data_IF_373531225551
#
_entry.id   IF_373531225551
#
_cell.length_a   1.000
_cell.length_b   1.000
_cell.length_c   1.000
_cell.angle_alpha   90.00
_cell.angle_beta   90.00
_cell.angle_gamma   90.00
#
_symmetry.space_group_name_H-M   'P 1'
#
loop_
_entity.id
_entity.type
_entity.pdbx_description
1 polymer ?
#
# COMPACT_ATOMS: atom_id res chain seq x y z
N UNK A 1 50.44 14.25 12.98
CA UNK A 1 48.77 13.31 12.80
C UNK A 1 48.04 13.61 13.74
N UNK A 2 47.02 14.32 13.35
CA UNK A 2 45.81 14.69 14.05
C UNK A 2 44.88 13.14 14.79
N UNK A 3 45.03 12.72 16.13
CA UNK A 3 44.24 11.96 16.43
C UNK A 3 42.81 12.28 16.09
N UNK A 4 42.10 11.95 14.95
CA UNK A 4 40.63 11.59 15.35
C UNK A 4 40.25 10.83 16.12
N UNK A 5 39.70 11.65 17.44
CA UNK A 5 38.91 11.35 18.50
C UNK A 5 37.50 10.87 18.11
N UNK A 6 37.37 9.53 18.32
CA UNK A 6 36.12 8.68 17.29
C UNK A 6 35.41 8.90 18.88
N UNK A 7 34.90 10.33 19.05
CA UNK A 7 34.01 10.87 19.54
C UNK A 7 32.52 9.65 19.68
N UNK A 8 32.48 8.64 21.07
CA UNK A 8 30.99 8.06 20.79
C UNK A 8 29.67 8.91 20.58
N UNK A 9 29.18 8.73 19.80
CA UNK A 9 27.73 9.49 20.39
C UNK A 9 26.90 9.01 21.31
N UNK A 10 26.15 9.49 21.96
CA UNK A 10 25.23 9.14 22.93
C UNK A 10 24.07 9.14 22.21
N UNK A 11 23.30 8.43 22.59
CA UNK A 11 21.71 7.87 21.63
C UNK A 11 20.62 7.43 22.74
N UNK A 12 19.83 7.63 23.00
CA UNK A 12 18.51 7.23 23.68
C UNK A 12 17.79 6.32 23.02
N UNK A 13 17.65 4.91 23.33
CA UNK A 13 16.18 4.15 22.20
C UNK A 13 15.65 4.08 23.31
N UNK A 14 13.99 3.86 22.97
CA UNK A 14 13.03 3.71 22.85
C UNK A 14 12.26 3.22 22.81
N UNK A 15 11.62 2.29 23.08
CA UNK A 15 10.58 1.43 22.47
C UNK A 15 9.11 1.71 22.13
N UNK A 16 8.73 1.42 21.19
CA UNK A 16 6.89 2.34 21.06
C UNK A 16 5.91 1.61 21.41
N UNK A 17 6.16 0.36 21.16
CA UNK A 17 5.14 -0.44 22.67
C UNK A 17 5.53 -0.91 24.03
N UNK A 18 6.24 -0.45 24.48
CA UNK A 18 6.65 -0.42 25.66
C UNK A 18 7.64 0.51 26.05
N UNK A 19 6.78 1.92 26.32
CA UNK A 19 7.40 3.34 26.59
C UNK A 19 7.89 3.33 28.07
N UNK A 20 7.77 2.29 28.35
CA UNK A 20 8.55 2.10 30.38
C UNK A 20 10.22 1.71 29.94
N UNK A 21 10.39 1.24 28.62
CA UNK A 21 12.06 1.05 28.46
C UNK A 21 12.56 1.80 27.57
N UNK A 22 13.25 2.39 28.05
CA UNK A 22 14.22 3.71 27.43
C UNK A 22 15.65 3.74 28.30
N UNK A 23 16.78 3.34 26.73
CA UNK A 23 17.78 2.93 27.26
C UNK A 23 18.65 4.19 26.68
N UNK A 24 20.12 4.39 26.83
CA UNK A 24 20.86 5.65 27.01
C UNK A 24 22.29 4.38 26.71
N UNK A 25 22.90 4.68 25.49
CA UNK A 25 24.07 4.01 24.52
C UNK A 25 24.54 4.82 24.32
N UNK A 26 26.49 4.75 24.06
CA UNK A 26 27.07 5.19 23.40
C UNK A 26 27.61 4.16 21.91
N UNK A 27 27.44 5.09 21.52
CA UNK A 27 27.87 3.97 19.48
C UNK A 27 28.94 4.94 18.69
N UNK A 28 29.09 3.99 17.74
CA UNK A 28 30.04 4.23 16.97
C UNK A 28 29.55 5.45 16.04
N UNK A 29 29.65 6.73 15.52
CA UNK A 29 29.36 7.85 14.77
C UNK A 29 28.92 7.23 12.88
N UNK A 30 29.39 6.01 12.91
CA UNK A 30 29.48 5.58 11.60
C UNK A 30 28.52 3.99 11.31
N UNK A 31 27.91 4.08 12.77
CA UNK A 31 27.14 2.82 12.68
C UNK A 31 25.53 3.09 12.65
N UNK A 32 24.53 2.40 11.50
CA UNK A 32 23.59 2.97 11.59
C UNK A 32 22.48 2.96 13.18
N UNK A 33 21.10 3.77 12.93
CA UNK A 33 20.42 3.82 14.11
C UNK A 33 20.33 2.19 14.17
N UNK A 34 19.50 1.91 12.85
CA UNK A 34 19.17 0.42 13.20
C UNK A 34 19.67 -0.92 13.76
N UNK A 35 21.31 -0.97 13.52
CA UNK A 35 22.41 -1.42 13.48
C UNK A 35 22.57 -1.56 15.78
N UNK A 36 22.30 -0.36 15.80
CA UNK A 36 22.61 0.43 17.44
C UNK A 36 21.52 -0.25 18.13
N UNK A 37 20.52 -0.27 17.47
CA UNK A 37 18.86 -1.11 18.37
C UNK A 37 19.34 -2.35 18.39
N UNK A 38 19.68 -3.16 17.14
CA UNK A 38 19.95 -4.64 17.32
C UNK A 38 21.19 -4.76 18.55
N UNK A 39 21.64 -4.12 18.29
CA UNK A 39 23.09 -4.60 19.42
C UNK A 39 22.81 -4.65 20.66
N UNK A 40 22.01 -3.22 21.25
CA UNK A 40 21.35 -2.79 22.32
C UNK A 40 20.36 -2.89 22.92
N UNK A 41 19.22 -2.39 22.12
CA UNK A 41 17.88 -2.53 22.58
C UNK A 41 16.93 -3.93 21.94
N UNK A 42 17.00 -5.38 22.00
CA UNK A 42 16.85 -6.14 20.37
C UNK A 42 15.34 -5.89 20.70
N UNK A 43 14.76 -5.90 19.69
CA UNK A 43 12.85 -6.03 19.89
C UNK A 43 12.51 -7.28 19.53
N UNK A 44 11.45 -7.66 20.58
CA UNK A 44 11.02 -8.64 19.50
C UNK A 44 10.32 -8.99 18.69
N UNK A 45 10.23 -7.97 18.09
CA UNK A 45 9.45 -7.33 16.52
C UNK A 45 10.07 -8.46 15.34
N UNK A 46 9.63 -9.03 14.70
CA UNK A 46 10.35 -9.73 13.49
C UNK A 46 10.43 -9.09 12.04
N UNK A 47 9.80 -7.62 11.85
CA UNK A 47 10.14 -6.46 11.56
C UNK A 47 9.83 -5.32 12.22
N UNK A 48 11.01 -4.16 12.04
CA UNK A 48 11.06 -3.27 12.53
C UNK A 48 11.68 -1.86 11.99
N UNK A 49 11.19 -0.50 12.64
CA UNK A 49 11.82 0.53 11.96
C UNK A 49 11.91 1.38 12.97
N UNK A 50 13.17 2.62 13.04
CA UNK A 50 13.60 3.01 13.89
C UNK A 50 13.52 4.89 13.18
N UNK A 51 12.87 5.41 13.96
CA UNK A 51 11.53 6.84 14.11
C UNK A 51 12.82 8.00 14.57
N UNK A 52 12.65 9.09 14.90
CA UNK A 52 12.85 10.11 15.19
C UNK A 52 11.70 10.54 16.13
N UNK A 53 11.75 11.86 16.82
CA UNK A 53 10.88 12.37 18.01
C UNK A 53 9.68 13.14 16.71
N UNK A 54 10.19 12.76 15.45
CA UNK A 54 8.90 13.96 14.65
C UNK A 54 8.38 12.14 13.88
N UNK A 55 8.83 11.65 13.77
CA UNK A 55 7.79 9.87 13.55
C UNK A 55 8.32 10.05 11.86
N UNK A 56 9.83 10.57 11.38
CA UNK A 56 10.59 10.10 10.76
C UNK A 56 11.19 8.60 10.81
N UNK A 57 11.07 7.98 9.69
CA UNK A 57 11.90 6.61 9.66
C UNK A 57 13.52 7.07 9.27
N UNK A 58 14.52 6.99 10.60
CA UNK A 58 15.63 7.56 10.40
C UNK A 58 16.46 5.64 10.47
N UNK A 59 16.16 4.74 10.67
CA UNK A 59 16.60 3.37 10.14
C UNK A 59 18.16 2.99 9.85
N UNK A 60 18.15 3.53 8.52
CA UNK A 60 19.35 3.32 7.91
C UNK A 60 20.25 4.82 7.61
N UNK A 61 20.39 5.96 8.79
CA UNK A 61 21.23 7.03 8.86
C UNK A 61 21.88 6.61 10.18
N UNK A 62 23.15 6.98 9.55
CA UNK A 62 24.07 7.17 10.65
C UNK A 62 23.65 7.68 11.72
N UNK A 63 24.28 7.14 13.38
CA UNK A 63 23.96 7.41 14.33
C UNK A 63 24.84 9.01 15.16
N UNK A 64 25.79 9.16 14.00
CA UNK A 64 26.22 10.74 14.10
C UNK A 64 25.28 12.30 14.12
N UNK A 65 23.96 11.97 13.05
CA UNK A 65 23.44 12.38 13.03
C UNK A 65 22.27 12.60 14.17
N UNK A 66 22.13 12.07 15.14
CA UNK A 66 21.25 12.06 15.89
C UNK A 66 21.86 11.78 17.22
N UNK A 67 23.20 12.72 17.36
CA UNK A 67 23.94 13.00 18.82
C UNK A 67 22.17 14.08 19.80
N UNK A 68 22.75 12.85 21.21
CA UNK A 68 21.66 13.17 22.08
C UNK A 68 20.55 13.17 22.19
N UNK A 69 20.10 12.86 20.68
CA UNK A 69 18.27 12.35 20.34
C UNK A 69 17.72 10.97 20.83
N UNK A 70 16.95 11.20 21.41
CA UNK A 70 15.62 10.21 21.60
C UNK A 70 15.28 9.40 20.62
N UNK A 71 15.51 8.44 19.84
CA UNK A 71 15.35 7.32 18.71
C UNK A 71 14.12 6.47 19.30
N UNK A 72 13.04 5.92 18.56
CA UNK A 72 11.92 5.21 18.64
C UNK A 72 11.65 4.37 18.11
N UNK A 73 11.89 2.61 18.37
CA UNK A 73 11.91 1.26 18.03
C UNK A 73 10.45 1.00 17.53
N UNK A 74 9.86 0.64 16.55
CA UNK A 74 8.41 0.84 15.94
C UNK A 74 8.06 -0.35 14.81
N UNK A 75 7.03 -0.47 15.12
CA UNK A 75 6.91 -1.80 14.03
C UNK A 75 6.90 -0.94 12.51
N UNK A 76 7.47 -1.43 11.19
CA UNK A 76 7.80 -0.64 10.06
C UNK A 76 6.70 0.27 10.04
N UNK A 77 6.89 1.67 9.74
CA UNK A 77 5.89 2.27 9.20
C UNK A 77 5.24 1.34 7.80
N UNK A 78 3.70 1.07 7.91
CA UNK A 78 2.76 0.69 7.13
C UNK A 78 2.67 1.36 6.23
N UNK A 79 3.37 1.78 5.12
CA UNK A 79 3.11 2.69 4.05
C UNK A 79 1.72 2.48 3.70
N UNK A 80 0.61 3.53 3.83
CA UNK A 80 -0.60 3.77 3.96
C UNK A 80 -0.22 4.45 2.43
N UNK A 81 -1.07 4.08 1.81
CA UNK A 81 -0.93 4.64 0.40
C UNK A 81 -1.24 3.69 -0.65
N UNK A 82 -1.57 4.39 -2.09
CA UNK A 82 -1.49 3.65 -2.93
C UNK A 82 -0.41 2.67 -3.45
N UNK A 83 -0.29 1.71 -4.90
CA UNK A 83 0.63 1.30 -5.47
C UNK A 83 1.82 2.50 -5.59
N UNK A 84 3.18 2.14 -5.44
CA UNK A 84 4.54 2.81 -5.06
C UNK A 84 4.47 2.73 -6.77
N UNK A 85 4.51 4.36 -7.23
CA UNK A 85 4.46 4.73 -8.74
C UNK A 85 5.70 3.89 -9.76
N UNK A 86 6.75 4.18 -8.94
CA UNK A 86 8.16 3.25 -9.37
C UNK A 86 8.00 1.84 -9.43
N UNK A 87 6.96 0.96 -8.69
CA UNK A 87 6.41 -0.06 -8.92
C UNK A 87 5.28 -0.49 -9.59
N UNK A 88 4.51 0.32 -10.64
CA UNK A 88 3.68 0.25 -11.13
C UNK A 88 3.82 -0.05 -12.47
N UNK A 89 5.06 -0.47 -13.18
CA UNK A 89 6.07 -0.95 -14.02
C UNK A 89 5.89 -2.52 -13.70
N UNK A 90 5.49 -2.95 -12.46
CA UNK A 90 5.59 -4.00 -12.38
C UNK A 90 4.64 -4.78 -12.76
N UNK A 91 2.96 -4.18 -12.32
CA UNK A 91 1.79 -4.50 -12.11
C UNK A 91 1.76 -4.64 -14.04
N UNK A 92 2.33 -3.63 -14.94
CA UNK A 92 2.15 -3.78 -16.53
C UNK A 92 2.92 -5.18 -17.03
N UNK A 93 3.80 -5.66 -16.20
CA UNK A 93 4.19 -6.85 -16.88
C UNK A 93 2.86 -7.83 -17.14
N UNK A 94 2.16 -8.13 -16.38
CA UNK A 94 1.40 -8.92 -16.38
C UNK A 94 -0.11 -8.31 -16.83
N UNK A 95 -0.36 -6.59 -16.75
CA UNK A 95 -1.88 -6.15 -17.02
C UNK A 95 -1.09 -4.81 -18.16
N UNK A 96 -0.69 -4.77 -19.04
CA UNK A 96 0.14 -3.95 -20.10
C UNK A 96 -0.76 -2.61 -20.08
N UNK A 97 -2.42 -2.76 -20.07
CA UNK A 97 -2.62 -1.23 -20.30
C UNK A 97 -3.70 -0.77 -19.26
N UNK A 98 -2.65 -1.13 -17.58
CA UNK A 98 -2.45 0.07 -16.77
C UNK A 98 -2.44 1.14 -17.37
N UNK A 99 -2.96 2.12 -16.48
CA UNK A 99 -3.20 3.41 -16.96
C UNK A 99 -3.32 4.31 -15.34
N UNK A 100 -2.47 5.00 -14.60
CA UNK A 100 -2.86 5.54 -13.64
C UNK A 100 -3.36 6.90 -13.78
N UNK A 101 -4.69 7.04 -13.17
CA UNK A 101 -5.92 7.93 -13.08
C UNK A 101 -5.00 9.32 -12.52
N UNK A 102 -5.00 10.72 -12.96
CA UNK A 102 -3.77 11.63 -12.86
C UNK A 102 -4.30 12.00 -11.63
N UNK A 103 -5.76 12.58 -11.14
CA UNK A 103 -6.06 12.92 -9.93
C UNK A 103 -5.79 12.22 -8.64
N UNK A 104 -5.87 10.96 -8.88
CA UNK A 104 -5.56 10.05 -8.18
C UNK A 104 -3.92 9.60 -7.22
N UNK A 105 -3.04 10.52 -8.70
CA UNK A 105 -1.82 9.78 -8.80
C UNK A 105 -0.92 10.67 -8.04
N UNK A 106 0.14 10.56 -7.26
CA UNK A 106 1.36 11.87 -6.74
C UNK A 106 2.63 11.48 -6.79
N UNK A 107 3.61 11.89 -6.67
CA UNK A 107 4.86 11.67 -6.67
C UNK A 107 5.44 10.23 -6.33
N UNK A 108 4.85 9.63 -5.39
CA UNK A 108 5.13 8.47 -4.76
C UNK A 108 4.30 7.20 -5.11
N UNK A 109 2.89 7.42 -5.68
CA UNK A 109 1.89 6.40 -5.70
C UNK A 109 1.03 6.43 -6.70
N UNK A 110 0.09 5.58 -6.45
CA UNK A 110 -0.95 5.31 -7.64
C UNK A 110 -2.13 5.36 -6.47
N UNK A 111 -3.12 5.92 -6.35
CA UNK A 111 -4.48 5.20 -5.58
C UNK A 111 -6.16 4.83 -6.51
N UNK A 112 -5.19 5.06 -7.60
CA UNK A 112 -6.52 4.94 -8.96
C UNK A 112 -5.75 4.66 -10.24
N UNK A 113 -6.10 3.36 -10.66
CA UNK A 113 -6.00 2.88 -12.25
C UNK A 113 -6.54 2.71 -13.07
N UNK A 114 -6.76 2.74 -14.41
CA UNK A 114 -7.71 1.99 -15.37
C UNK A 114 -7.08 0.74 -15.48
N UNK A 115 -7.67 -0.12 -15.73
CA UNK A 115 -7.29 -1.76 -16.47
C UNK A 115 -7.94 -1.82 -17.33
N UNK A 116 -7.77 -2.63 -18.89
CA UNK A 116 -8.31 -3.49 -19.94
C UNK A 116 -8.21 -4.71 -19.79
N UNK A 117 -8.64 -5.25 -19.88
CA UNK A 117 -8.25 -6.98 -20.09
C UNK A 117 -10.00 -7.39 -20.74
N UNK A 118 -9.09 -8.67 -21.40
CA UNK A 118 -10.59 -9.52 -22.69
C UNK A 118 -11.72 -9.86 -22.04
N UNK A 119 -12.95 -9.68 -22.82
CA UNK A 119 -13.95 -9.87 -22.03
C UNK A 119 -14.84 -11.10 -22.41
N UNK A 120 -14.12 -11.94 -23.26
CA UNK A 120 -14.37 -13.23 -23.15
C UNK A 120 -16.02 -13.00 -24.08
N UNK A 121 -16.61 -12.02 -25.00
CA UNK A 121 -17.37 -12.15 -25.69
C UNK A 121 -18.74 -11.67 -24.86
N UNK A 122 -18.52 -10.91 -23.03
CA UNK A 122 -19.53 -10.32 -22.61
C UNK A 122 -19.53 -8.90 -23.07
N UNK A 123 -18.36 -8.04 -23.51
CA UNK A 123 -18.89 -7.10 -23.95
C UNK A 123 -19.22 -6.50 -25.38
N UNK A 124 -19.39 -5.75 -25.92
CA UNK A 124 -19.61 -5.64 -27.47
C UNK A 124 -17.81 -5.02 -27.87
N UNK A 125 -17.40 -4.41 -27.06
CA UNK A 125 -15.61 -4.04 -27.68
C UNK A 125 -14.96 -5.02 -27.75
N UNK A 126 -14.83 -6.42 -26.90
CA UNK A 126 -14.83 -7.21 -26.33
C UNK A 126 -13.35 -7.17 -25.37
N UNK A 127 -13.47 -6.18 -24.75
CA UNK A 127 -12.97 -5.65 -23.43
C UNK A 127 -13.44 -5.02 -22.32
N UNK A 128 -13.63 -5.78 -21.31
CA UNK A 128 -13.62 -5.38 -20.31
C UNK A 128 -12.66 -3.61 -19.64
N UNK A 129 -13.46 -2.61 -19.41
CA UNK A 129 -13.16 -1.21 -19.17
C UNK A 129 -13.22 -0.70 -17.44
N UNK A 130 -12.01 -1.51 -16.80
CA UNK A 130 -12.36 -1.64 -15.10
C UNK A 130 -11.36 -0.14 -14.64
N UNK A 131 -12.00 0.86 -13.64
CA UNK A 131 -11.29 1.64 -12.76
C UNK A 131 -11.09 1.16 -11.43
N UNK A 132 -9.81 0.86 -11.12
CA UNK A 132 -9.97 0.33 -9.59
C UNK A 132 -9.93 1.38 -8.71
N UNK A 133 -10.07 1.63 -7.74
CA UNK A 133 -9.87 2.56 -6.34
C UNK A 133 -8.94 2.13 -5.10
N UNK A 134 -8.01 2.13 -5.11
CA UNK A 134 -6.98 1.50 -3.98
C UNK A 134 -6.02 2.39 -3.34
N UNK A 135 -6.79 3.38 -2.03
CA UNK A 135 -5.87 4.44 -1.74
C UNK A 135 -5.40 3.83 -0.13
N UNK A 136 -5.21 2.40 -0.25
CA UNK A 136 -3.94 1.52 1.14
C UNK A 136 -4.28 0.23 0.38
N UNK A 137 -3.50 -0.25 -0.63
CA UNK A 137 -3.06 -1.06 -1.10
C UNK A 137 -2.38 -2.09 -0.60
N UNK A 138 -1.62 -1.70 0.41
CA UNK A 138 -1.03 -2.85 1.47
C UNK A 138 -1.98 -3.32 2.26
N UNK A 139 -2.94 -2.53 2.90
CA UNK A 139 -3.86 -3.28 3.80
C UNK A 139 -5.51 -2.74 3.88
N UNK A 140 -6.16 -1.82 2.77
CA UNK A 140 -7.59 -2.09 2.36
C UNK A 140 -7.76 -2.87 1.52
N UNK A 141 -9.50 -3.14 1.27
CA UNK A 141 -10.09 -3.51 0.33
C UNK A 141 -9.79 -2.30 -1.04
N UNK A 142 -9.88 -2.92 -2.04
CA UNK A 142 -10.22 -2.32 -3.27
C UNK A 142 -11.34 -2.60 -3.74
N UNK A 143 -11.80 -1.28 -4.63
CA UNK A 143 -13.07 -1.24 -5.60
C UNK A 143 -12.48 -0.75 -6.94
N UNK A 144 -13.41 -2.02 -7.83
CA UNK A 144 -13.62 -2.07 -8.94
C UNK A 144 -14.87 -1.23 -9.47
N UNK A 145 -14.72 -0.73 -10.30
CA UNK A 145 -15.81 -0.03 -11.39
C UNK A 145 -15.97 -0.46 -12.76
N UNK A 146 -16.82 -1.05 -13.73
CA UNK A 146 -16.95 -1.48 -14.67
C UNK A 146 -17.64 0.07 -15.57
N UNK A 147 -16.84 0.86 -15.90
CA UNK A 147 -16.84 1.61 -17.24
C UNK A 147 -17.62 1.78 -18.50
N UNK A 148 -17.65 1.02 -19.19
CA UNK A 148 -18.20 0.43 -20.24
C UNK A 148 -19.76 -0.49 -20.09
N UNK A 149 -20.21 -0.56 -19.17
CA UNK A 149 -21.12 -1.23 -18.60
C UNK A 149 -22.40 -1.43 -19.72
N UNK A 150 -22.57 -0.11 -20.15
CA UNK A 150 -23.17 0.02 -21.49
C UNK A 150 -23.59 -0.96 -22.34
N UNK A 151 -21.92 -1.46 -22.30
CA UNK A 151 -21.44 -2.64 -23.84
C UNK A 151 -21.86 -3.85 -23.34
N UNK A 152 -22.34 -4.13 -22.13
CA UNK A 152 -22.69 -5.66 -21.72
C UNK A 152 -23.66 -6.14 -22.71
N UNK A 153 -23.13 -7.61 -22.80
CA UNK A 153 -24.16 -8.80 -23.61
C UNK A 153 -24.67 -9.59 -22.41
N UNK A 154 -25.63 -9.71 -22.49
CA UNK A 154 -26.67 -10.66 -21.36
C UNK A 154 -26.37 -10.29 -20.19
N UNK A 155 -26.43 -11.78 -19.25
CA UNK A 155 -25.95 -11.91 -17.71
C UNK A 155 -24.72 -11.99 -17.63
N UNK A 156 -24.30 -11.30 -16.73
CA UNK A 156 -22.67 -11.38 -15.84
C UNK A 156 -22.55 -12.22 -14.87
N UNK A 157 -21.56 -13.18 -14.94
CA UNK A 157 -22.26 -13.99 -13.34
C UNK A 157 -22.09 -13.14 -11.81
N UNK A 158 -21.49 -12.41 -12.05
CA UNK A 158 -21.38 -11.14 -11.35
C UNK A 158 -22.14 -10.12 -11.10
N UNK A 159 -22.27 -9.65 -9.75
CA UNK A 159 -23.64 -8.76 -9.17
C UNK A 159 -22.63 -6.94 -9.64
N UNK A 160 -23.07 -6.48 -10.45
CA UNK A 160 -23.05 -5.23 -10.68
C UNK A 160 -23.75 -3.92 -10.38
N UNK A 161 -23.10 -3.25 -9.43
CA UNK A 161 -24.35 -2.51 -8.49
C UNK A 161 -24.61 -0.80 -9.00
N UNK A 162 -25.04 -0.23 -9.08
CA UNK A 162 -25.23 1.31 -9.22
C UNK A 162 -24.56 1.92 -8.10
N UNK A 163 -25.39 1.30 -6.53
CA UNK A 163 -25.04 1.90 -5.55
C UNK A 163 -24.53 0.40 -4.87
N UNK A 164 -23.49 0.93 -4.55
CA UNK A 164 -22.59 -0.54 -3.47
C UNK A 164 -23.61 -1.15 -1.99
N UNK A 165 -23.62 -1.97 -2.08
CA UNK A 165 -24.80 -2.71 -0.63
C UNK A 165 -23.36 -2.61 0.53
N UNK A 166 -24.74 -1.96 1.62
CA UNK A 166 -24.52 -2.08 2.69
C UNK A 166 -22.43 -1.17 3.27
N UNK A 167 -22.38 -0.67 4.74
CA UNK A 167 -21.44 0.18 4.46
C UNK A 167 -20.07 -0.31 5.20
N UNK A 168 -20.11 -1.87 5.14
CA UNK A 168 -19.19 -2.70 5.78
C UNK A 168 -18.50 -3.18 4.66
N UNK A 169 -19.18 -3.63 3.48
CA UNK A 169 -18.51 -3.90 2.48
C UNK A 169 -18.21 -3.01 1.21
N UNK A 170 -18.83 -1.88 1.57
CA UNK A 170 -18.34 -0.50 0.49
C UNK A 170 -18.02 0.47 1.09
N UNK A 171 -16.99 0.47 2.29
CA UNK A 171 -16.79 1.43 2.91
C UNK A 171 -15.65 2.12 1.79
N UNK A 172 -15.78 3.23 1.72
CA UNK A 172 -14.65 4.02 0.39
C UNK A 172 -15.57 3.80 -1.10
N UNK A 173 -16.68 2.71 -1.26
CA UNK A 173 -16.77 3.42 -2.70
C UNK A 173 -17.81 4.18 -3.01
N UNK A 174 -17.53 5.16 -4.17
CA UNK A 174 -17.96 6.18 -4.95
C UNK A 174 -20.00 6.29 -4.71
N UNK A 175 -20.47 5.57 -4.01
CA UNK A 175 -21.85 5.11 -3.82
C UNK A 175 -21.92 5.62 -5.26
N UNK A 176 -22.07 4.70 -6.73
CA UNK A 176 -22.21 4.77 -7.62
C UNK A 176 -21.56 5.82 -8.64
N UNK A 177 -20.70 6.64 -8.66
CA UNK A 177 -19.92 7.34 -9.03
C UNK A 177 -18.63 6.61 -9.10
N UNK A 178 -17.37 6.66 -10.01
CA UNK A 178 -16.13 7.09 -9.64
C UNK A 178 -15.46 7.90 -8.10
N UNK A 179 -14.99 7.22 -7.42
CA UNK A 179 -14.41 8.52 -6.55
C UNK A 179 -13.58 9.65 -7.06
N UNK A 180 -14.17 10.82 -6.69
CA UNK A 180 -13.28 12.40 -6.75
C UNK A 180 -14.46 12.40 -8.20
N UNK A 181 -14.91 11.91 -8.39
CA UNK A 181 -15.47 12.48 -9.74
C UNK A 181 -17.45 12.13 -9.84
N UNK A 182 -17.78 12.20 -10.64
CA UNK A 182 -19.60 12.66 -11.49
C UNK A 182 -19.18 11.35 -12.30
N UNK A 183 -18.65 11.01 -12.51
CA UNK A 183 -18.50 10.15 -13.78
C UNK A 183 -19.02 8.85 -13.21
N UNK A 184 -20.27 7.86 -13.53
CA UNK A 184 -21.19 6.79 -13.39
C UNK A 184 -19.72 5.62 -13.38
N UNK A 185 -19.62 4.38 -13.13
CA UNK A 185 -19.49 3.05 -12.66
C UNK A 185 -20.16 1.97 -12.59
N UNK A 186 -20.32 0.88 -12.48
CA UNK A 186 -20.64 -0.06 -11.98
C UNK A 186 -19.86 -0.97 -10.65
N UNK A 187 -20.22 -0.46 -9.70
CA UNK A 187 -19.53 -1.33 -8.79
C UNK A 187 -19.57 -2.86 -8.63
N UNK A 188 -18.35 -3.14 -9.01
CA UNK A 188 -18.69 -4.87 -8.77
C UNK A 188 -18.55 -5.40 -7.62
N UNK A 189 -19.40 -6.47 -7.78
CA UNK A 189 -19.27 -7.21 -6.15
C UNK A 189 -18.12 -8.25 -6.08
N UNK A 190 -16.93 -8.19 -5.45
CA UNK A 190 -15.52 -8.95 -5.05
C UNK A 190 -15.94 -9.95 -4.32
N UNK A 191 -17.13 -10.31 -3.83
CA UNK A 191 -17.58 -11.22 -2.23
C UNK A 191 -16.35 -11.05 -1.49
N UNK A 192 -16.10 -12.15 -0.34
CA UNK A 192 -15.56 -11.67 0.96
C UNK A 192 -13.40 -12.18 1.05
N UNK A 193 -13.19 -10.97 -0.53
CA UNK A 193 -11.87 -11.63 -0.90
C UNK A 193 -10.72 -11.01 -0.20
N UNK A 194 -11.15 -10.03 1.22
CA UNK A 194 -10.44 -9.62 2.10
C UNK A 194 -9.22 -10.37 2.80
N UNK A 195 -9.80 -11.32 2.97
CA UNK A 195 -8.59 -12.78 3.85
C UNK A 195 -7.86 -13.40 2.83
N UNK A 196 -8.52 -13.10 1.88
CA UNK A 196 -7.31 -13.91 1.27
C UNK A 196 -6.33 -12.95 0.23
N UNK A 197 -6.35 -11.52 0.10
CA UNK A 197 -5.50 -11.00 0.17
C UNK A 197 -4.38 -10.41 1.30
N UNK A 198 -5.06 -10.79 2.57
CA UNK A 198 -4.56 -10.80 3.87
C UNK A 198 -3.43 -11.67 3.89
N UNK A 199 -3.83 -12.69 3.32
CA UNK A 199 -2.26 -14.21 3.31
C UNK A 199 -1.16 -13.84 2.00
N UNK A 200 -1.80 -12.64 1.10
CA UNK A 200 -0.39 -12.45 0.57
C UNK A 200 0.52 -11.22 1.07
N UNK A 201 0.23 -11.09 2.49
CA UNK A 201 1.50 -10.31 3.34
C UNK A 201 0.59 -8.47 2.56
N UNK A 202 1.69 -7.59 2.83
CA UNK A 202 1.69 -6.04 2.44
C UNK A 202 2.05 -5.44 1.19
N UNK A 203 2.45 -6.52 0.42
CA UNK A 203 2.81 -5.56 -0.95
C UNK A 203 2.00 -5.56 -1.66
N UNK A 204 2.29 -4.42 -1.96
CA UNK A 204 0.68 -3.78 -2.94
C UNK A 204 0.82 -3.93 -4.02
N UNK A 205 2.00 -4.23 -4.78
CA UNK A 205 2.06 -5.18 -6.56
C UNK A 205 1.24 -6.55 -6.29
N UNK A 206 1.62 -7.69 -5.05
CA UNK A 206 0.95 -9.04 -4.77
C UNK A 206 -0.43 -8.61 -4.60
N UNK A 207 -0.94 -8.05 -4.12
CA UNK A 207 -2.40 -7.35 -3.62
C UNK A 207 -3.32 -7.36 -4.36
N UNK A 208 -2.51 -6.45 -5.40
CA UNK A 208 -3.18 -5.24 -6.16
C UNK A 208 -3.43 -6.52 -7.72
N UNK A 209 -2.63 -6.95 -7.89
CA UNK A 209 -2.18 -8.25 -9.16
C UNK A 209 -3.28 -9.36 -9.11
N UNK A 210 -3.29 -10.11 -7.90
CA UNK A 210 -4.45 -10.76 -7.16
C UNK A 210 -5.65 -10.40 -7.52
N UNK A 211 -6.15 -9.17 -6.64
CA UNK A 211 -7.60 -8.56 -6.93
C UNK A 211 -7.84 -8.28 -8.05
N UNK A 212 -7.01 -7.60 -8.97
CA UNK A 212 -7.18 -7.43 -10.90
C UNK A 212 -7.35 -8.94 -11.68
N UNK A 213 -6.72 -10.22 -10.78
CA UNK A 213 -7.04 -11.63 -11.62
C UNK A 213 -8.59 -11.59 -11.22
N UNK A 214 -8.93 -11.39 -9.73
CA UNK A 214 -10.51 -11.89 -9.01
C UNK A 214 -10.99 -11.40 -9.91
N UNK A 215 -11.20 -10.00 -10.15
CA UNK A 215 -11.79 -9.55 -10.79
C UNK A 215 -12.37 -9.79 -12.05
N UNK A 216 -11.33 -9.98 -12.93
CA UNK A 216 -11.36 -10.77 -14.62
C UNK A 216 -12.08 -11.65 -14.27
N UNK A 217 -11.76 -12.98 -13.18
CA UNK A 217 -13.20 -13.93 -13.53
C UNK A 217 -14.21 -13.78 -12.79
N UNK A 218 -14.45 -13.09 -11.42
CA UNK A 218 -16.07 -13.09 -11.99
C UNK A 218 -16.43 -12.26 -12.82
N UNK A 219 -15.78 -11.38 -14.01
CA UNK A 219 -16.26 -10.51 -15.11
C UNK A 219 -16.54 -11.21 -15.93
N UNK A 220 -15.76 -12.77 -16.28
CA UNK A 220 -16.07 -13.44 -16.89
C UNK A 220 -16.20 -14.82 -16.80
N UNK A 221 -16.91 -15.27 -15.75
CA UNK A 221 -17.88 -16.25 -15.42
C UNK A 221 -19.07 -16.10 -16.63
#
# INVERSE_FOLDING_TARGET
>A
MMKMMNEMIPLTIANTLDQTIKQRVEVSPQQTVRDVVLQHNPTKLDTFDVYDQDGNVVSGEPAANHRDATVYVGVPKVAGGGIPLNRLTDLQIEYPSIQSVKQWTDRKQVKMFLVRFPSNGRTQSGFWEVVIYCPKASSQLMHAYVLNFAEIRGGVGVALYDNPPSVSYSSGAGNGTIPGSNRRGRWVCHGHIMPHLDRLGKDPVVRVGAYINHIQNLLNQ
#
